data_IF_938822050637
#
_entry.id   IF_938822050637
#
_cell.length_a   1.000
_cell.length_b   1.000
_cell.length_c   1.000
_cell.angle_alpha   90.00
_cell.angle_beta   90.00
_cell.angle_gamma   90.00
#
_symmetry.space_group_name_H-M   'P 1'
#
loop_
_entity.id
_entity.type
_entity.pdbx_description
1 polymer ?
#
# COMPACT_ATOMS: atom_id res chain seq x y z
N UNK A 1 1.07 18.43 -22.43
CA UNK A 1 1.16 17.02 -22.92
C UNK A 1 2.68 15.98 -22.89
N UNK A 2 2.61 15.01 -22.07
CA UNK A 2 3.71 14.39 -21.90
C UNK A 2 3.68 13.35 -22.73
N UNK A 3 5.18 13.33 -22.99
CA UNK A 3 5.56 12.29 -24.06
C UNK A 3 6.11 11.42 -23.60
N UNK A 4 5.93 10.09 -23.93
CA UNK A 4 6.04 8.86 -23.10
C UNK A 4 7.64 7.71 -24.75
N UNK A 5 8.67 7.34 -23.93
CA UNK A 5 9.64 6.72 -25.16
C UNK A 5 10.53 6.23 -24.19
N UNK A 6 10.64 4.95 -23.94
CA UNK A 6 11.44 3.78 -23.85
C UNK A 6 11.73 4.25 -22.18
N UNK A 7 10.18 4.38 -21.54
CA UNK A 7 9.98 4.65 -20.26
C UNK A 7 10.35 5.67 -19.65
N UNK A 8 10.54 6.50 -20.63
CA UNK A 8 11.20 7.83 -20.03
C UNK A 8 9.78 8.87 -20.44
N UNK A 9 9.56 10.07 -19.30
CA UNK A 9 8.53 10.83 -19.52
C UNK A 9 9.20 12.46 -19.74
N UNK A 10 8.98 12.93 -21.20
CA UNK A 10 9.35 14.11 -21.69
C UNK A 10 8.66 14.84 -21.53
N UNK A 11 8.54 16.47 -22.10
CA UNK A 11 7.85 17.35 -21.96
C UNK A 11 8.46 18.23 -23.44
N UNK A 12 7.35 19.02 -24.14
CA UNK A 12 7.80 19.64 -25.50
C UNK A 12 8.88 20.71 -24.55
N UNK A 13 10.03 20.95 -25.51
CA UNK A 13 10.88 22.30 -25.18
C UNK A 13 10.56 23.14 -25.94
N UNK A 14 10.74 22.46 -27.30
CA UNK A 14 10.52 23.87 -28.57
C UNK A 14 10.22 22.93 -30.08
N UNK A 15 9.51 23.16 -30.47
CA UNK A 15 9.26 22.93 -32.23
C UNK A 15 9.77 23.93 -33.09
N UNK A 16 10.77 23.17 -34.17
CA UNK A 16 11.44 23.67 -35.13
C UNK A 16 11.64 22.49 -36.54
N UNK A 17 11.53 23.05 -37.50
CA UNK A 17 11.07 23.16 -38.96
C UNK A 17 10.85 21.58 -38.73
N UNK A 18 9.48 20.69 -38.36
CA UNK A 18 8.51 20.01 -38.61
C UNK A 18 9.47 18.94 -37.00
N UNK A 19 10.30 19.18 -36.57
CA UNK A 19 10.84 18.48 -35.57
C UNK A 19 10.49 18.99 -34.00
N UNK A 20 9.92 17.91 -33.23
CA UNK A 20 9.74 18.59 -31.65
C UNK A 20 11.06 18.30 -30.86
N UNK A 21 11.39 18.63 -30.00
CA UNK A 21 12.47 18.84 -29.05
C UNK A 21 11.99 18.61 -27.59
N UNK A 22 12.63 17.70 -26.97
CA UNK A 22 12.17 17.09 -26.06
C UNK A 22 13.19 17.01 -24.66
N UNK A 23 12.70 17.35 -23.27
CA UNK A 23 13.12 17.27 -22.42
C UNK A 23 12.76 16.46 -21.28
N UNK A 24 13.61 15.92 -20.37
CA UNK A 24 13.12 15.23 -19.83
C UNK A 24 12.49 16.01 -18.69
N UNK A 25 11.02 15.18 -18.35
CA UNK A 25 10.19 15.72 -17.54
C UNK A 25 9.55 14.27 -16.64
N UNK A 26 10.38 13.30 -16.03
CA UNK A 26 10.48 12.82 -14.63
C UNK A 26 10.30 13.16 -13.31
N UNK A 27 8.77 13.28 -12.87
CA UNK A 27 8.92 13.76 -11.24
C UNK A 27 9.89 13.45 -10.46
N UNK A 28 10.11 14.36 -9.36
CA UNK A 28 11.15 13.96 -8.03
C UNK A 28 12.56 13.13 -8.34
N UNK A 29 12.94 13.55 -9.76
CA UNK A 29 14.33 13.43 -10.26
C UNK A 29 15.13 14.68 -11.25
N UNK A 30 16.07 15.10 -11.09
CA UNK A 30 16.78 16.23 -11.64
C UNK A 30 17.54 15.60 -12.86
N UNK A 31 16.76 15.66 -13.97
CA UNK A 31 17.45 15.10 -15.07
C UNK A 31 18.09 16.20 -16.80
N UNK A 32 19.04 16.16 -16.99
CA UNK A 32 18.98 16.91 -18.05
C UNK A 32 19.29 15.91 -19.82
N UNK A 33 18.22 14.65 -19.62
CA UNK A 33 17.91 13.99 -20.75
C UNK A 33 16.93 14.69 -21.94
N UNK A 34 17.05 14.37 -23.26
CA UNK A 34 16.91 15.15 -24.32
C UNK A 34 16.46 14.00 -25.53
N UNK A 35 15.43 14.22 -25.88
CA UNK A 35 14.95 13.46 -27.21
C UNK A 35 14.46 14.70 -28.65
N UNK A 36 14.59 14.01 -29.72
CA UNK A 36 14.06 14.85 -30.73
C UNK A 36 12.76 13.68 -31.62
N UNK A 37 11.59 14.54 -31.78
CA UNK A 37 10.59 13.38 -32.55
C UNK A 37 11.34 14.07 -33.91
N UNK A 38 11.64 13.40 -34.98
CA UNK A 38 11.54 13.69 -36.09
C UNK A 38 10.22 13.77 -37.06
N UNK A 39 9.97 14.30 -38.52
CA UNK A 39 8.80 14.44 -39.25
C UNK A 39 8.11 12.80 -39.21
N UNK A 40 9.15 12.25 -39.61
CA UNK A 40 8.76 10.85 -39.75
C UNK A 40 8.25 10.45 -38.78
N UNK A 41 8.02 10.64 -37.73
CA UNK A 41 7.52 10.12 -36.48
C UNK A 41 8.10 9.33 -35.24
N UNK A 42 9.74 9.64 -35.81
CA UNK A 42 10.66 8.39 -34.76
C UNK A 42 10.84 9.40 -33.96
N UNK A 43 11.43 9.05 -32.80
CA UNK A 43 11.91 9.92 -31.48
C UNK A 43 13.53 9.21 -31.57
N UNK A 44 14.70 9.74 -31.49
CA UNK A 44 15.53 9.88 -31.61
C UNK A 44 16.27 10.72 -30.43
N UNK A 45 16.75 9.94 -28.91
CA UNK A 45 17.74 10.24 -27.90
C UNK A 45 18.86 11.00 -27.93
N UNK A 46 19.07 11.97 -27.68
CA UNK A 46 20.02 13.07 -27.92
C UNK A 46 20.96 12.95 -26.81
N UNK A 47 20.19 13.28 -25.52
CA UNK A 47 21.04 13.11 -24.41
C UNK A 47 20.64 11.63 -23.59
N UNK A 48 21.72 11.29 -23.40
CA UNK A 48 21.23 10.07 -22.05
C UNK A 48 20.61 10.69 -21.02
N UNK A 49 19.50 9.35 -20.21
CA UNK A 49 18.61 9.67 -18.62
C UNK A 49 20.11 9.75 -17.98
N UNK A 50 20.42 10.00 -16.67
CA UNK A 50 21.03 9.80 -15.54
C UNK A 50 19.86 9.10 -14.08
N UNK A 51 19.07 8.60 -14.87
CA UNK A 51 18.49 7.91 -14.49
C UNK A 51 17.65 6.44 -14.89
N UNK A 52 16.95 5.93 -13.60
CA UNK A 52 16.44 4.32 -14.13
C UNK A 52 14.76 5.12 -15.19
N UNK A 53 14.27 4.29 -15.74
CA UNK A 53 13.02 4.40 -16.86
C UNK A 53 12.12 4.96 -15.18
N UNK A 54 10.95 5.68 -15.41
CA UNK A 54 10.68 6.20 -14.68
C UNK A 54 9.43 4.98 -14.40
N UNK A 55 9.63 4.40 -13.77
CA UNK A 55 8.42 3.50 -12.04
C UNK A 55 7.55 4.22 -12.28
N UNK A 56 6.50 3.66 -12.08
CA UNK A 56 5.40 4.88 -12.07
C UNK A 56 4.57 4.88 -10.19
N UNK A 57 5.62 5.15 -9.86
CA UNK A 57 5.28 5.27 -8.28
C UNK A 57 3.74 6.18 -7.97
N UNK A 58 3.21 7.03 -8.60
CA UNK A 58 2.43 7.61 -8.71
C UNK A 58 1.07 6.92 -8.96
N UNK A 59 1.16 5.52 -9.61
CA UNK A 59 0.19 4.45 -9.32
C UNK A 59 -0.14 3.40 -7.49
N UNK A 60 1.23 3.17 -7.52
CA UNK A 60 1.56 2.59 -5.91
C UNK A 60 1.00 3.16 -5.08
N UNK A 61 1.14 5.12 -4.97
CA UNK A 61 0.55 5.22 -3.64
C UNK A 61 -1.60 5.78 -4.07
N UNK A 62 -1.66 5.71 -5.32
CA UNK A 62 -3.56 5.71 -6.19
C UNK A 62 -4.06 4.22 -5.53
N UNK A 63 -3.01 3.18 -5.58
CA UNK A 63 -3.17 2.11 -5.36
C UNK A 63 -3.74 1.62 -3.93
N UNK A 64 -2.74 2.08 -3.09
CA UNK A 64 -2.25 2.50 -1.99
C UNK A 64 -3.94 2.94 -1.42
N UNK A 65 -4.06 3.99 -2.03
CA UNK A 65 -5.30 5.25 -1.23
C UNK A 65 -6.44 4.16 -1.66
N UNK A 66 -6.78 4.29 -2.71
CA UNK A 66 -8.26 3.36 -2.97
C UNK A 66 -8.53 2.32 -2.27
N UNK A 67 -7.01 1.23 -1.66
CA UNK A 67 -7.22 -0.27 -1.20
C UNK A 67 -7.44 -0.03 0.27
N UNK A 68 -6.83 1.25 1.13
CA UNK A 68 -7.19 1.93 2.10
C UNK A 68 -8.46 2.29 2.39
N UNK A 69 -9.34 3.20 1.58
CA UNK A 69 -10.47 3.93 1.43
C UNK A 69 -11.69 2.41 1.42
N UNK A 70 -11.16 1.71 0.51
CA UNK A 70 -12.40 0.13 0.46
C UNK A 70 -12.26 -0.39 1.98
N UNK A 71 -10.92 -0.57 2.39
CA UNK A 71 -10.60 -1.00 4.09
C UNK A 71 -11.67 -0.64 4.80
N UNK A 72 -11.14 0.90 5.22
CA UNK A 72 -11.96 1.77 6.25
C UNK A 72 -13.32 1.80 5.98
N UNK A 73 -13.85 1.63 4.90
CA UNK A 73 -15.57 2.20 4.39
C UNK A 73 -16.55 0.45 4.76
N UNK A 74 -15.77 -0.46 4.32
CA UNK A 74 -16.50 -1.88 4.94
C UNK A 74 -16.12 -2.35 6.50
N UNK A 75 -14.64 -1.30 7.09
CA UNK A 75 -14.80 -1.54 8.33
C UNK A 75 -15.64 -0.85 9.22
N UNK A 76 -16.61 0.23 8.61
CA UNK A 76 -17.31 0.84 8.84
C UNK A 76 -18.63 0.62 8.56
N UNK A 77 -19.32 -0.38 7.63
CA UNK A 77 -20.50 -0.84 7.10
C UNK A 77 -20.97 -2.19 7.70
N UNK A 78 -19.86 -2.92 7.58
CA UNK A 78 -19.74 -4.34 7.68
C UNK A 78 -19.38 -4.74 9.39
N UNK A 79 -20.07 -5.75 9.63
CA UNK A 79 -19.85 -6.34 11.40
C UNK A 79 -19.23 -7.77 11.68
N UNK A 80 -18.57 -7.88 10.05
CA UNK A 80 -17.61 -9.42 10.14
C UNK A 80 -16.33 -9.07 10.81
N UNK A 81 -15.91 -10.50 10.78
CA UNK A 81 -14.39 -9.94 11.09
C UNK A 81 -13.47 -8.62 10.70
N UNK A 82 -12.60 -8.06 11.05
CA UNK A 82 -11.29 -7.10 10.36
C UNK A 82 -10.81 -7.91 9.39
N UNK A 83 -10.23 -8.59 10.27
CA UNK A 83 -9.13 -9.90 9.31
C UNK A 83 -9.56 -10.52 7.76
N UNK A 84 -11.16 -11.06 7.89
CA UNK A 84 -11.43 -11.08 7.30
C UNK A 84 -12.00 -10.00 5.70
N UNK A 85 -12.40 -8.79 6.29
CA UNK A 85 -12.38 -8.00 5.19
C UNK A 85 -10.95 -7.61 4.65
N UNK A 86 -10.04 -7.69 5.27
CA UNK A 86 -8.93 -7.51 4.68
C UNK A 86 -8.24 -8.29 3.94
N UNK A 87 -8.98 -9.75 4.25
CA UNK A 87 -8.52 -10.90 3.71
C UNK A 87 -8.89 -11.03 2.09
N UNK A 88 -10.14 -10.55 2.31
CA UNK A 88 -11.47 -10.54 1.05
C UNK A 88 -11.03 -9.32 0.19
N UNK A 89 -10.54 -8.25 0.42
CA UNK A 89 -10.07 -7.48 -0.29
C UNK A 89 -8.46 -7.40 -0.88
N UNK A 90 -7.91 -7.92 -0.28
CA UNK A 90 -6.36 -8.87 -0.59
C UNK A 90 -6.65 -9.43 -1.79
N UNK A 91 -8.03 -10.47 -2.32
CA UNK A 91 -7.65 -11.92 -3.26
C UNK A 91 -8.48 -10.68 -4.02
N UNK A 92 -8.88 -9.60 -3.76
CA UNK A 92 -9.61 -8.78 -4.74
C UNK A 92 -8.22 -7.60 -5.46
N UNK A 93 -7.79 -7.07 -4.79
CA UNK A 93 -6.42 -6.44 -5.06
C UNK A 93 -5.21 -6.95 -4.57
N UNK A 94 -4.25 -7.86 -5.03
CA UNK A 94 -3.37 -8.19 -4.89
C UNK A 94 -2.22 -7.69 -4.70
N UNK A 95 -2.05 -6.59 -5.62
CA UNK A 95 -0.74 -5.80 -5.67
C UNK A 95 -1.37 -4.43 -4.66
N UNK A 96 -2.01 -4.19 -4.15
CA UNK A 96 -2.32 -3.12 -3.24
C UNK A 96 -2.10 -3.69 -1.69
N UNK A 97 -2.56 -5.39 -1.93
CA UNK A 97 -2.35 -5.95 -0.79
C UNK A 97 -1.14 -6.13 -0.25
N UNK A 98 -0.14 -6.18 -1.11
CA UNK A 98 1.64 -5.84 -1.39
C UNK A 98 2.26 -4.56 -0.63
N UNK A 99 1.24 -3.57 -0.96
CA UNK A 99 1.81 -1.89 -1.13
C UNK A 99 1.40 -1.46 0.58
N UNK A 100 0.17 -2.42 1.05
CA UNK A 100 -0.70 -1.82 1.86
C UNK A 100 -0.95 -2.86 3.27
N UNK A 101 0.16 -3.72 3.77
CA UNK A 101 0.01 -5.31 4.56
C UNK A 101 -1.10 -4.71 5.47
N UNK A 102 -1.42 -5.79 6.16
CA UNK A 102 -2.36 -6.21 7.76
C UNK A 102 -1.69 -5.13 8.34
N UNK A 103 -0.58 -5.47 9.29
CA UNK A 103 -0.61 -4.47 10.33
C UNK A 103 -0.61 -2.95 9.94
N UNK A 104 -0.15 -2.57 8.77
CA UNK A 104 -0.41 -0.94 8.41
C UNK A 104 -2.41 -0.54 8.26
N UNK A 105 -2.88 -1.66 7.70
CA UNK A 105 -4.34 -1.66 7.51
C UNK A 105 -4.99 -1.72 8.91
N UNK A 106 -4.87 -2.56 9.93
CA UNK A 106 -5.87 -3.10 10.63
C UNK A 106 -6.02 -1.96 11.63
N UNK A 107 -5.00 -0.65 11.94
CA UNK A 107 -5.58 0.10 12.77
C UNK A 107 -6.37 1.20 12.39
N UNK A 108 -6.31 1.30 11.28
CA UNK A 108 -7.21 2.47 10.28
C UNK A 108 -8.42 1.98 10.47
N UNK A 109 -8.98 0.61 10.20
CA UNK A 109 -10.12 -0.46 9.92
C UNK A 109 -10.44 -0.11 11.44
N UNK A 110 -9.78 -0.76 12.54
CA UNK A 110 -10.45 -0.79 13.82
C UNK A 110 -10.70 0.73 14.12
N UNK A 111 -10.23 2.32 13.91
CA UNK A 111 -10.26 3.29 14.18
C UNK A 111 -12.08 3.81 13.91
N UNK A 112 -11.94 3.03 12.58
CA UNK A 112 -12.80 3.19 11.70
C UNK A 112 -14.15 2.54 12.18
N UNK A 113 -14.23 1.39 12.80
CA UNK A 113 -15.30 0.23 13.17
C UNK A 113 -15.78 1.17 14.41
N UNK A 114 -14.59 1.84 15.57
CA UNK A 114 -15.19 2.62 16.60
C UNK A 114 -15.66 3.61 16.39
N UNK A 115 -15.88 4.29 15.26
CA UNK A 115 -16.25 5.60 15.84
C UNK A 115 -18.01 5.45 14.96
N UNK A 116 -18.27 4.16 14.27
CA UNK A 116 -19.50 3.62 14.25
C UNK A 116 -20.19 2.80 15.27
N UNK A 117 -19.39 2.34 16.50
CA UNK A 117 -20.22 2.14 17.85
C UNK A 117 -20.25 2.62 18.20
N UNK A 118 -21.25 3.42 19.38
CA UNK A 118 -21.82 4.02 19.94
C UNK A 118 -21.30 3.49 21.24
N UNK A 119 -20.87 4.71 21.53
CA UNK A 119 -20.34 4.46 23.07
C UNK A 119 -21.10 3.54 24.07
N UNK A 120 -20.40 2.53 24.75
CA UNK A 120 -20.81 1.48 25.64
C UNK A 120 -21.59 2.24 26.91
N UNK A 121 -22.85 2.44 26.89
CA UNK A 121 -23.57 2.83 28.18
C UNK A 121 -22.64 2.61 29.50
N UNK A 122 -22.51 3.75 30.41
CA UNK A 122 -21.40 3.72 31.50
C UNK A 122 -21.96 2.51 31.99
N UNK A 123 -23.36 2.23 32.37
CA UNK A 123 -24.01 1.17 33.22
C UNK A 123 -24.86 0.31 32.56
N UNK A 124 -24.60 -0.89 33.03
CA UNK A 124 -26.18 -1.99 32.52
C UNK A 124 -27.08 -1.49 32.78
N UNK A 125 -27.71 -0.80 33.71
CA UNK A 125 -28.84 0.17 33.48
C UNK A 125 -29.25 0.97 32.75
N UNK A 126 -28.87 1.35 31.72
CA UNK A 126 -29.01 2.37 30.66
C UNK A 126 -29.40 1.04 29.28
N UNK A 127 -29.23 0.15 29.39
CA UNK A 127 -29.31 -0.90 28.52
C UNK A 127 -30.95 -1.48 28.39
N UNK A 128 -31.77 -1.38 29.62
CA UNK A 128 -32.80 -1.73 30.28
C UNK A 128 -33.84 -0.88 30.12
N UNK A 129 -34.21 0.58 29.47
CA UNK A 129 -34.51 1.95 29.58
C UNK A 129 -35.58 2.15 28.39
N UNK A 130 -35.02 1.11 26.80
CA UNK A 130 -35.53 1.48 25.58
C UNK A 130 -36.33 0.46 25.30
N UNK A 131 -37.00 -0.52 25.77
CA UNK A 131 -37.68 -1.68 25.22
C UNK A 131 -39.35 -1.56 25.10
N UNK A 132 -39.99 -0.38 24.32
CA UNK A 132 -41.19 -0.18 23.57
C UNK A 132 -41.49 -0.27 23.01
N UNK A 133 -40.89 -1.11 21.73
CA UNK A 133 -41.55 -1.49 20.57
C UNK A 133 -43.12 -2.17 20.77
N UNK A 134 -44.11 -2.01 20.58
CA UNK A 134 -45.23 -2.99 20.81
C UNK A 134 -45.35 -4.10 19.63
N UNK A 135 -44.80 -5.20 19.96
CA UNK A 135 -45.02 -6.09 19.02
C UNK A 135 -46.67 -6.70 19.08
N UNK A 136 -47.03 -6.50 18.15
CA UNK A 136 -47.81 -6.71 17.46
C UNK A 136 -48.28 -7.48 15.58
N UNK A 137 -47.97 -8.86 16.39
CA UNK A 137 -48.77 -9.88 15.12
C UNK A 137 -47.92 -9.59 13.85
N UNK A 138 -47.20 -10.68 13.57
CA UNK A 138 -47.78 -12.39 13.13
C UNK A 138 -46.80 -13.23 12.82
N UNK A 139 -46.20 -14.38 13.72
CA UNK A 139 -45.31 -15.28 13.24
C UNK A 139 -46.49 -16.11 12.76
N UNK A 140 -45.76 -16.70 11.43
CA UNK A 140 -46.20 -18.20 10.80
C UNK A 140 -45.80 -18.82 9.68
N UNK A 141 -44.57 -19.61 10.13
CA UNK A 141 -44.49 -20.71 9.25
C UNK A 141 -44.44 -21.14 7.56
N UNK A 142 -43.55 -21.15 6.37
CA UNK A 142 -43.93 -21.63 5.69
C UNK A 142 -44.21 -23.05 5.90
N UNK A 143 -45.28 -23.16 5.20
CA UNK A 143 -45.09 -24.34 3.52
C UNK A 143 -45.35 -24.08 2.32
N UNK A 144 -44.71 -24.32 1.56
CA UNK A 144 -45.20 -24.60 -0.26
C UNK A 144 -46.71 -25.15 -0.12
N UNK A 145 -47.17 -24.38 -1.86
CA UNK A 145 -48.36 -24.90 -2.53
C UNK A 145 -47.50 -25.27 -3.34
N UNK A 146 -48.32 -26.08 -4.27
CA UNK A 146 -48.02 -26.95 -5.89
C UNK A 146 -48.86 -26.06 -6.89
N UNK A 147 -48.38 -25.85 -8.21
CA UNK A 147 -48.83 -25.80 -9.08
C UNK A 147 -50.48 -25.90 -8.95
N UNK A 148 -51.00 -24.58 -10.17
CA UNK A 148 -51.96 -24.99 -11.24
C UNK A 148 -52.00 -23.73 -11.65
N UNK A 149 -52.83 -23.39 -12.97
CA UNK A 149 -53.32 -22.79 -14.29
C UNK A 149 -53.99 -21.67 -13.66
N UNK A 150 -53.74 -20.66 -14.15
CA UNK A 150 -54.68 -20.28 -15.96
C UNK A 150 -54.50 -18.60 -15.77
N UNK A 151 -54.54 -18.30 -17.04
CA UNK A 151 -54.38 -16.79 -17.80
C UNK A 151 -55.21 -15.69 -17.12
N UNK A 152 -54.04 -14.27 -17.04
CA UNK A 152 -55.22 -12.92 -17.20
C UNK A 152 -53.63 -12.23 -17.02
N UNK A 153 -53.53 -11.90 -18.57
CA UNK A 153 -53.31 -10.29 -18.59
C UNK A 153 -53.31 -9.03 -17.91
N UNK A 154 -52.75 -7.99 -17.61
CA UNK A 154 -53.17 -6.84 -17.11
C UNK A 154 -51.70 -6.02 -16.91
N UNK A 155 -51.76 -4.78 -17.73
CA UNK A 155 -51.08 -3.76 -17.80
C UNK A 155 -49.87 -3.24 -16.87
N UNK A 156 -49.08 -3.08 -16.90
CA UNK A 156 -47.63 -2.14 -16.23
C UNK A 156 -47.69 -0.96 -16.13
N UNK A 157 -48.70 0.23 -15.34
CA UNK A 157 -48.21 1.77 -15.87
C UNK A 157 -48.41 2.26 -14.42
N UNK A 158 -46.79 2.78 -14.35
CA UNK A 158 -46.96 4.25 -13.36
C UNK A 158 -46.84 4.12 -12.01
N UNK A 159 -46.06 3.86 -11.04
CA UNK A 159 -46.61 5.38 -9.72
C UNK A 159 -44.94 5.27 -10.02
N UNK A 160 -44.02 6.63 -10.62
CA UNK A 160 -42.74 7.04 -10.22
C UNK A 160 -42.94 7.84 -9.46
N UNK A 161 -42.06 7.80 -8.04
CA UNK A 161 -41.96 8.21 -6.57
C UNK A 161 -40.37 8.46 -6.73
N UNK A 162 -40.06 9.56 -7.23
CA UNK A 162 -38.39 10.23 -7.42
C UNK A 162 -38.69 10.47 -5.72
N UNK A 163 -37.88 9.64 -5.17
CA UNK A 163 -37.49 9.46 -3.86
C UNK A 163 -36.00 10.85 -4.18
N UNK A 164 -36.24 11.74 -3.70
CA UNK A 164 -35.17 13.25 -4.12
C UNK A 164 -34.33 13.08 -2.31
N UNK A 165 -32.87 12.20 -2.85
CA UNK A 165 -32.00 11.99 -2.04
C UNK A 165 -31.10 12.63 -1.83
N UNK A 166 -30.92 13.87 -1.59
CA UNK A 166 -29.76 14.95 -1.50
C UNK A 166 -28.68 14.00 -0.90
N UNK A 167 -27.23 13.86 -1.81
CA UNK A 167 -26.34 13.92 -1.38
C UNK A 167 -25.88 14.89 -0.30
N UNK A 168 -26.00 14.61 0.93
CA UNK A 168 -25.05 15.62 1.97
C UNK A 168 -23.92 15.01 2.05
N UNK A 169 -23.18 16.45 1.39
CA UNK A 169 -22.02 16.18 1.26
C UNK A 169 -20.68 16.19 2.59
N UNK A 170 -20.82 15.07 3.45
CA UNK A 170 -20.41 15.34 4.45
C UNK A 170 -18.86 15.66 4.66
N UNK A 171 -18.57 17.25 4.16
CA UNK A 171 -17.15 17.21 4.69
C UNK A 171 -15.59 16.74 4.83
N UNK A 172 -15.45 15.74 3.92
CA UNK A 172 -14.45 14.77 4.21
C UNK A 172 -12.72 15.56 4.19
N UNK A 173 -12.77 16.76 5.15
CA UNK A 173 -11.98 17.67 5.51
C UNK A 173 -11.16 17.51 6.76
N UNK A 174 -11.37 16.44 8.06
CA UNK A 174 -10.94 16.96 9.07
C UNK A 174 -10.46 15.27 9.87
N UNK A 175 -9.83 14.53 9.02
CA UNK A 175 -9.44 13.26 9.82
C UNK A 175 -7.90 13.04 9.29
N UNK A 176 -7.51 13.68 8.62
CA UNK A 176 -5.82 13.56 7.98
C UNK A 176 -4.54 13.15 8.65
N UNK A 177 -4.50 13.83 10.31
CA UNK A 177 -3.72 13.95 11.42
C UNK A 177 -3.91 12.73 12.47
N UNK A 178 -3.60 11.89 12.75
CA UNK A 178 -3.29 11.11 13.43
C UNK A 178 -2.42 9.97 13.51
N UNK A 179 -2.41 9.09 12.17
CA UNK A 179 -1.84 7.79 12.03
C UNK A 179 -0.29 7.64 10.95
N UNK A 180 0.41 8.03 11.73
CA UNK A 180 2.09 8.61 11.28
C UNK A 180 2.65 7.15 11.82
N UNK A 181 2.80 6.34 10.60
CA UNK A 181 3.54 4.97 10.62
C UNK A 181 5.20 5.81 11.23
N UNK A 182 5.75 4.90 12.10
CA UNK A 182 7.30 5.23 12.83
C UNK A 182 8.27 5.79 11.39
N UNK A 183 8.12 4.75 9.86
CA UNK A 183 8.72 5.44 8.96
C UNK A 183 8.06 6.65 8.14
N UNK A 184 7.02 6.83 8.43
CA UNK A 184 5.99 8.47 8.03
C UNK A 184 6.83 9.78 8.33
N UNK A 185 6.96 9.36 10.05
CA UNK A 185 7.66 10.36 10.92
C UNK A 185 8.96 10.83 11.12
N UNK A 186 9.78 9.66 10.00
CA UNK A 186 11.03 10.57 9.72
C UNK A 186 11.20 11.15 8.37
N UNK A 187 10.18 11.03 7.24
CA UNK A 187 10.27 11.66 6.24
C UNK A 187 9.65 12.92 6.62
N UNK A 188 8.61 13.38 7.60
CA UNK A 188 8.15 14.01 7.46
C UNK A 188 8.98 15.26 8.99
N UNK A 189 9.64 14.64 10.16
CA UNK A 189 10.63 15.42 10.63
C UNK A 189 11.78 15.62 9.51
N UNK A 190 12.30 14.98 8.73
CA UNK A 190 13.19 15.63 7.75
C UNK A 190 12.78 16.87 6.75
N UNK A 191 11.26 16.48 6.40
CA UNK A 191 11.01 17.53 5.16
C UNK A 191 10.72 18.98 6.69
N UNK A 192 10.29 18.89 7.65
CA UNK A 192 9.94 19.57 8.85
C UNK A 192 11.18 20.52 9.30
N UNK A 193 12.19 20.06 9.28
CA UNK A 193 13.81 20.60 9.35
C UNK A 193 14.09 21.30 8.46
N UNK A 194 13.38 20.80 6.91
CA UNK A 194 14.11 21.68 5.62
C UNK A 194 13.38 23.12 5.72
N UNK A 195 12.04 23.00 6.21
CA UNK A 195 11.38 23.96 5.92
C UNK A 195 11.34 25.34 7.10
N UNK A 196 11.67 24.87 8.32
CA UNK A 196 12.40 25.71 9.54
C UNK A 196 13.50 26.48 9.52
N UNK A 197 14.26 26.21 8.32
CA UNK A 197 15.72 27.01 8.23
C UNK A 197 15.62 28.46 8.14
N UNK A 198 14.86 28.84 8.61
CA UNK A 198 15.03 30.24 9.26
C UNK A 198 15.56 30.33 10.60
N UNK A 199 15.18 29.53 11.71
CA UNK A 199 15.85 29.21 12.96
C UNK A 199 17.12 28.79 13.20
N UNK A 200 17.90 29.61 13.10
CA UNK A 200 19.08 28.58 13.42
C UNK A 200 19.71 28.34 14.83
N UNK A 201 18.62 26.55 14.80
CA UNK A 201 19.74 25.94 15.75
C UNK A 201 21.18 24.83 15.13
N UNK A 202 21.95 25.33 15.20
CA UNK A 202 23.22 24.61 15.20
C UNK A 202 23.65 23.11 15.50
N UNK A 203 22.49 22.80 14.97
CA UNK A 203 22.98 20.90 15.34
C UNK A 203 24.66 20.61 15.15
N UNK A 204 25.02 20.41 15.97
CA UNK A 204 26.59 20.47 16.60
C UNK A 204 26.68 18.57 15.82
N UNK A 205 27.30 18.51 14.57
CA UNK A 205 27.95 17.77 14.01
C UNK A 205 29.11 16.86 14.73
N UNK A 206 28.95 15.92 15.49
CA UNK A 206 29.71 15.25 16.06
C UNK A 206 30.61 15.01 15.19
N UNK A 207 32.17 15.66 15.06
CA UNK A 207 33.08 15.11 13.88
C UNK A 207 33.47 13.75 14.13
N UNK A 208 33.35 12.84 12.97
CA UNK A 208 33.11 11.80 13.21
C UNK A 208 35.07 11.55 13.02
N UNK A 209 35.39 10.50 13.88
CA UNK A 209 36.97 10.17 13.71
C UNK A 209 37.54 10.19 12.39
N UNK A 210 38.31 10.85 12.03
CA UNK A 210 39.20 11.04 10.75
C UNK A 210 40.17 9.52 10.85
N UNK A 211 40.22 8.81 11.78
CA UNK A 211 40.74 7.04 12.33
C UNK A 211 39.65 6.09 11.98
N UNK A 212 38.27 6.72 11.72
CA UNK A 212 36.67 5.36 11.45
C UNK A 212 37.28 4.12 10.88
N UNK A 213 38.28 4.07 9.69
CA UNK A 213 38.81 2.90 9.34
C UNK A 213 39.66 1.88 9.85
N UNK A 214 40.26 2.66 10.84
CA UNK A 214 41.52 1.92 11.60
C UNK A 214 40.14 1.28 13.11
N UNK A 215 39.38 2.10 13.27
CA UNK A 215 38.53 1.77 14.54
C UNK A 215 37.61 0.64 13.97
N UNK A 216 37.19 0.62 12.89
CA UNK A 216 36.04 -0.19 12.32
C UNK A 216 36.53 -0.73 10.95
N UNK A 217 37.71 -1.57 10.78
CA UNK A 217 38.20 -1.95 10.00
C UNK A 217 36.50 -3.09 9.06
N UNK A 218 36.36 -2.34 7.62
CA UNK A 218 34.88 -3.20 6.91
C UNK A 218 35.49 -4.83 6.95
N UNK A 219 34.50 -5.37 7.95
CA UNK A 219 34.10 -6.59 7.58
C UNK A 219 33.87 -7.37 6.24
N UNK A 220 34.35 -8.31 5.67
CA UNK A 220 33.72 -8.96 4.39
C UNK A 220 32.54 -9.44 4.67
N UNK A 221 31.02 -8.36 4.91
CA UNK A 221 30.05 -8.20 5.09
C UNK A 221 29.27 -9.62 4.40
N UNK A 222 29.72 -9.94 2.93
CA UNK A 222 29.37 -10.92 2.25
C UNK A 222 29.64 -12.15 2.50
N UNK A 223 30.35 -12.48 3.70
CA UNK A 223 30.42 -13.86 3.89
C UNK A 223 29.23 -14.16 5.30
N UNK A 224 28.84 -13.21 6.01
CA UNK A 224 28.23 -13.55 7.10
C UNK A 224 27.01 -13.98 7.00
N UNK A 225 26.57 -14.82 7.91
CA UNK A 225 25.15 -15.24 7.80
C UNK A 225 23.67 -13.62 7.96
N UNK A 226 23.40 -13.96 6.91
CA UNK A 226 21.89 -13.09 7.06
C UNK A 226 20.68 -12.81 7.97
N UNK A 227 20.75 -13.82 8.56
CA UNK A 227 19.86 -14.20 9.85
C UNK A 227 20.32 -13.88 11.47
N UNK A 228 21.82 -13.92 11.93
CA UNK A 228 22.31 -13.99 13.27
C UNK A 228 23.10 -12.78 12.90
N UNK A 229 24.15 -12.72 11.92
CA UNK A 229 25.11 -11.76 11.68
C UNK A 229 26.28 -11.67 12.36
N UNK A 230 26.24 -13.21 13.13
CA UNK A 230 27.71 -13.73 13.78
C UNK A 230 29.04 -14.56 13.55
N UNK A 231 28.27 -15.48 12.30
CA UNK A 231 28.46 -16.54 11.95
C UNK A 231 28.72 -16.08 10.20
N UNK A 232 30.23 -16.62 10.01
CA UNK A 232 30.27 -17.27 8.55
C UNK A 232 28.84 -17.81 7.50
N UNK A 233 28.56 -17.50 6.66
CA UNK A 233 27.73 -18.50 6.08
C UNK A 233 28.63 -19.98 5.34
N UNK A 234 27.69 -20.73 5.42
CA UNK A 234 28.36 -22.04 5.84
C UNK A 234 27.14 -23.37 4.80
N UNK A 235 26.09 -23.08 4.65
CA UNK A 235 24.99 -23.72 4.00
C UNK A 235 24.44 -23.18 2.66
N UNK A 236 24.63 -23.86 1.85
CA UNK A 236 23.56 -23.41 0.83
C UNK A 236 22.39 -24.13 0.63
N UNK A 237 21.08 -23.60 0.34
CA UNK A 237 19.42 -24.03 0.11
C UNK A 237 19.36 -24.47 -1.05
N UNK A 238 18.49 -25.96 -1.24
CA UNK A 238 18.35 -26.41 -2.51
C UNK A 238 16.63 -26.61 -2.82
N UNK A 239 16.55 -26.42 -3.55
CA UNK A 239 17.03 -26.17 -4.92
C UNK A 239 17.49 -24.72 -5.53
N UNK A 240 17.71 -23.81 -4.80
CA UNK A 240 17.78 -21.89 -5.27
C UNK A 240 19.21 -21.80 -4.99
N UNK A 241 19.77 -22.69 -4.49
CA UNK A 241 21.24 -22.30 -4.37
C UNK A 241 22.24 -21.18 -3.78
N UNK A 242 21.35 -20.84 -3.00
CA UNK A 242 21.66 -19.74 -2.22
C UNK A 242 22.11 -19.90 -1.08
N UNK A 243 23.87 -19.35 -0.89
CA UNK A 243 24.13 -19.60 0.40
C UNK A 243 24.18 -18.55 0.99
N UNK A 244 23.50 -18.57 2.14
CA UNK A 244 23.41 -17.33 3.06
C UNK A 244 22.80 -17.18 4.84
N UNK A 245 22.92 -18.64 5.00
CA UNK A 245 22.86 -19.11 6.25
C UNK A 245 24.32 -19.64 7.03
N UNK A 246 24.54 -19.53 8.51
CA UNK A 246 25.24 -20.43 9.04
C UNK A 246 24.75 -21.82 9.63
N UNK A 247 25.63 -22.71 10.21
CA UNK A 247 25.08 -23.76 10.77
C UNK A 247 23.86 -23.81 12.10
N UNK A 248 24.16 -23.11 12.44
CA UNK A 248 22.60 -22.61 13.61
C UNK A 248 21.79 -22.04 13.12
N UNK A 249 21.92 -21.55 12.38
CA UNK A 249 20.56 -20.31 12.02
C UNK A 249 19.81 -21.47 10.30
N UNK A 250 20.55 -22.44 10.56
CA UNK A 250 19.72 -23.57 9.27
C UNK A 250 19.28 -24.87 10.44
N UNK A 251 19.57 -24.71 11.15
CA UNK A 251 18.66 -25.91 12.07
C UNK A 251 17.96 -25.59 12.76
N UNK A 252 17.71 -23.84 13.16
CA UNK A 252 17.04 -23.41 13.81
C UNK A 252 15.44 -22.97 13.07
N UNK A 253 15.86 -22.94 11.82
CA UNK A 253 14.90 -22.29 10.46
C UNK A 253 13.78 -23.21 10.24
N UNK A 254 12.72 -22.80 11.07
CA UNK A 254 11.41 -23.50 11.20
C UNK A 254 10.90 -23.81 10.02
N UNK A 255 10.47 -22.69 8.99
CA UNK A 255 10.14 -22.44 7.86
C UNK A 255 11.07 -23.20 6.94
N UNK A 256 10.80 -23.84 5.79
CA UNK A 256 12.09 -24.48 5.35
C UNK A 256 11.67 -24.20 3.97
N UNK A 257 12.21 -22.66 3.85
CA UNK A 257 12.33 -21.61 2.87
C UNK A 257 13.38 -20.65 3.33
N UNK A 258 14.26 -20.37 1.73
CA UNK A 258 15.09 -19.51 1.82
C UNK A 258 14.70 -18.29 2.06
N UNK A 259 15.69 -17.63 2.76
CA UNK A 259 15.48 -16.24 3.56
C UNK A 259 15.19 -15.03 2.60
N UNK A 260 16.68 -15.32 1.31
CA UNK A 260 16.87 -14.23 -0.36
C UNK A 260 15.67 -14.81 -1.10
N UNK A 261 15.25 -15.77 -1.34
CA UNK A 261 13.87 -15.98 -2.37
C UNK A 261 13.00 -17.01 -2.35
N UNK A 262 12.46 -16.86 -1.21
CA UNK A 262 11.48 -17.56 -0.48
C UNK A 262 11.21 -18.92 -1.02
N UNK A 263 11.84 -19.55 -1.48
CA UNK A 263 11.67 -21.07 -2.39
C UNK A 263 11.61 -21.72 -0.77
N UNK A 264 10.78 -23.01 -1.23
CA UNK A 264 11.16 -24.31 -0.05
C UNK A 264 12.16 -24.87 -0.39
N UNK A 265 12.68 -25.07 0.31
CA UNK A 265 14.22 -25.90 0.42
C UNK A 265 13.41 -27.54 1.14
N UNK A 266 14.38 -28.45 0.33
CA UNK A 266 13.91 -29.73 0.92
C UNK A 266 15.25 -30.21 1.70
N UNK A 267 16.61 -29.56 1.01
CA UNK A 267 17.93 -30.00 1.69
C UNK A 267 19.12 -28.78 1.76
N UNK A 268 20.14 -28.68 2.79
CA UNK A 268 20.74 -27.67 2.89
C UNK A 268 22.04 -28.18 2.79
N UNK A 269 23.12 -28.17 2.07
CA UNK A 269 24.36 -28.39 1.56
C UNK A 269 25.25 -27.46 2.38
N UNK A 270 25.95 -28.59 3.41
CA UNK A 270 27.70 -27.46 3.83
C UNK A 270 28.53 -27.33 3.18
N UNK A 271 29.28 -26.11 2.41
CA UNK A 271 29.97 -25.41 1.45
C UNK A 271 31.10 -24.86 2.48
N UNK A 272 32.44 -25.29 2.00
CA UNK A 272 33.60 -24.74 2.66
C UNK A 272 34.06 -23.87 1.98
#
# INVERSE_FOLDING_TARGET
MVHEHEGFLYKINKTYNGKRYYVCATPNVYCDGTAVRLENGITVVNKPHRHDPYCNMYDESQTRQHFRSALVERSRTETIALRTIYYEESIRNPHAATLYSWPTAEPSMRHARRIRHLPLPATLRELDSEDEIQNDDVILNVPMPAVEDDAGAVDPQLIAAEINIEPEVNNIEDYDMDFILPEDRELDVRQQLRNDADGKEEITFVEVPPNLYELYPPVDETNICIVCRMEERTHALVPCGHRVLCVNCVTQLQTQRCPLCYCDFNMALRIW
#
